data_IF_154219533152
#
_entry.id   IF_154219533152
#
_cell.length_a   1.000
_cell.length_b   1.000
_cell.length_c   1.000
_cell.angle_alpha   90.00
_cell.angle_beta   90.00
_cell.angle_gamma   90.00
#
_symmetry.space_group_name_H-M   'P 1'
#
loop_
_entity.id
_entity.type
_entity.pdbx_description
1 polymer ?
#
# COMPACT_ATOMS: atom_id res chain seq x y z
N UNK A 1 -23.02 12.04 -2.92
CA UNK A 1 -22.42 10.91 -3.51
C UNK A 1 -21.57 12.17 -4.24
N UNK A 2 -20.15 11.46 -4.24
CA UNK A 2 -18.84 12.11 -4.95
C UNK A 2 -18.60 11.45 -6.23
N UNK A 3 -18.27 12.17 -7.21
CA UNK A 3 -17.89 11.60 -8.46
C UNK A 3 -16.09 12.33 -8.22
N UNK A 4 -15.04 11.62 -8.46
CA UNK A 4 -13.93 12.49 -8.94
C UNK A 4 -13.72 12.07 -10.07
N UNK A 5 -12.52 12.67 -11.33
CA UNK A 5 -13.00 12.62 -12.66
C UNK A 5 -10.91 12.17 -12.99
N UNK A 6 -10.72 10.70 -12.35
CA UNK A 6 -9.62 10.63 -12.61
C UNK A 6 -8.37 11.13 -12.26
N UNK A 7 -7.33 12.45 -12.31
CA UNK A 7 -6.45 13.02 -11.84
C UNK A 7 -6.61 14.07 -11.42
N UNK A 8 -7.69 14.64 -11.70
CA UNK A 8 -8.34 15.98 -11.47
C UNK A 8 -7.36 16.97 -10.21
N UNK A 9 -6.69 15.96 -9.34
CA UNK A 9 -6.05 17.05 -8.10
C UNK A 9 -4.44 17.13 -8.74
N UNK A 10 -4.22 17.00 -10.02
CA UNK A 10 -2.77 16.93 -10.84
C UNK A 10 -2.00 16.46 -10.56
N UNK A 11 -0.41 16.26 -10.82
CA UNK A 11 0.86 15.52 -10.46
C UNK A 11 0.51 14.23 -9.31
N UNK A 12 1.12 13.04 -9.55
CA UNK A 12 1.60 12.04 -8.94
C UNK A 12 2.61 12.91 -7.72
N UNK A 13 2.74 12.66 -6.52
CA UNK A 13 3.04 13.28 -5.19
C UNK A 13 3.71 12.30 -4.82
N UNK A 14 5.17 12.33 -4.44
CA UNK A 14 6.27 11.24 -4.04
C UNK A 14 5.89 11.19 -2.30
N UNK A 15 5.49 10.16 -1.94
CA UNK A 15 5.40 10.06 -0.73
C UNK A 15 6.43 10.24 0.01
N UNK A 16 6.67 10.54 1.60
CA UNK A 16 7.92 10.63 2.60
C UNK A 16 7.80 9.85 3.56
N UNK A 17 7.15 10.15 4.93
CA UNK A 17 8.13 10.04 5.87
C UNK A 17 7.73 8.59 6.50
N UNK A 18 6.50 8.11 5.53
CA UNK A 18 5.84 6.79 6.28
C UNK A 18 6.12 5.74 4.84
N UNK A 19 7.11 5.99 4.12
CA UNK A 19 7.36 4.97 3.33
C UNK A 19 8.61 4.91 3.20
N UNK A 20 9.43 3.47 3.01
CA UNK A 20 11.09 3.14 2.53
C UNK A 20 10.74 3.02 0.62
N UNK A 21 11.96 3.92 0.42
CA UNK A 21 12.20 4.08 -0.94
C UNK A 21 11.19 4.84 -1.81
N UNK A 22 11.41 5.22 -2.85
CA UNK A 22 10.13 5.93 -3.86
C UNK A 22 9.26 4.96 -4.09
N UNK A 23 7.71 5.95 -3.53
CA UNK A 23 6.33 6.12 -3.47
C UNK A 23 5.87 7.04 -4.22
N UNK A 24 4.96 6.99 -5.49
CA UNK A 24 4.61 7.54 -5.87
C UNK A 24 2.76 7.47 -5.31
N UNK A 25 2.15 8.45 -5.20
CA UNK A 25 0.65 8.34 -5.04
C UNK A 25 0.02 9.56 -5.64
N UNK A 26 -1.32 9.20 -6.13
CA UNK A 26 -2.32 9.82 -6.77
C UNK A 26 -3.44 9.68 -6.01
N UNK A 27 -4.10 10.47 -5.06
CA UNK A 27 -5.49 10.65 -4.87
C UNK A 27 -6.39 10.39 -5.82
N UNK A 28 -7.06 9.38 -5.56
CA UNK A 28 -8.47 9.12 -6.73
C UNK A 28 -9.72 9.91 -6.20
N UNK A 29 -10.01 9.71 -4.90
CA UNK A 29 -11.01 10.54 -3.94
C UNK A 29 -10.28 10.61 -2.60
N UNK A 30 -10.36 11.83 -2.35
CA UNK A 30 -10.23 12.72 -0.89
C UNK A 30 -10.59 11.90 0.29
N UNK A 31 -9.55 11.36 1.38
CA UNK A 31 -10.31 10.70 2.48
C UNK A 31 -11.95 12.16 3.38
N UNK A 32 -12.61 11.77 3.00
CA UNK A 32 -14.04 12.10 3.65
C UNK A 32 -15.23 11.01 3.70
N UNK A 33 -15.83 11.35 4.76
CA UNK A 33 -16.48 10.45 5.32
C UNK A 33 -16.12 9.29 5.52
N UNK A 34 -14.62 9.19 5.94
CA UNK A 34 -13.73 8.06 6.17
C UNK A 34 -13.62 7.49 4.84
N UNK A 35 -13.73 7.75 4.29
CA UNK A 35 -13.11 6.75 3.06
C UNK A 35 -12.04 7.68 2.02
N UNK A 36 -11.12 6.89 1.96
CA UNK A 36 -10.07 7.61 0.62
C UNK A 36 -9.45 6.41 0.22
N UNK A 37 -9.45 6.86 -1.53
CA UNK A 37 -8.83 6.21 -2.61
C UNK A 37 -7.85 6.61 -2.96
N UNK A 38 -6.45 6.09 -3.46
CA UNK A 38 -4.96 6.32 -3.80
C UNK A 38 -4.67 4.90 -5.08
N UNK A 39 -4.47 5.63 -5.97
CA UNK A 39 -3.19 4.61 -6.53
C UNK A 39 -2.32 5.31 -5.92
N UNK A 40 -1.42 3.93 -5.98
CA UNK A 40 0.17 3.99 -5.21
C UNK A 40 1.05 2.98 -6.22
N UNK A 41 1.98 3.61 -6.61
CA UNK A 41 3.25 3.52 -7.27
C UNK A 41 4.06 3.35 -6.12
N UNK A 42 4.70 1.89 -6.81
CA UNK A 42 6.01 1.59 -5.37
C UNK A 42 6.90 1.44 -6.68
N UNK A 43 8.11 2.08 -6.80
CA UNK A 43 9.69 1.66 -7.62
C UNK A 43 9.66 -0.02 -6.62
N UNK A 44 10.67 -0.61 -7.62
CA UNK A 44 11.68 -1.84 -7.16
C UNK A 44 12.21 -1.60 -6.00
N UNK A 45 11.84 -2.50 -4.48
CA UNK A 45 12.45 -2.37 -3.35
C UNK A 45 11.68 -1.79 -2.48
N UNK A 46 10.26 -0.75 -2.96
CA UNK A 46 9.86 0.49 -2.08
C UNK A 46 8.60 -0.34 -1.36
N UNK A 47 8.23 -0.12 -0.11
CA UNK A 47 7.25 -0.10 1.07
C UNK A 47 7.11 0.35 1.84
N UNK A 48 5.40 -0.16 2.44
CA UNK A 48 5.18 1.11 3.15
C UNK A 48 5.87 0.81 4.51
N UNK A 49 5.82 2.06 5.81
CA UNK A 49 6.24 0.84 6.78
C UNK A 49 4.73 0.61 7.71
N UNK A 50 5.20 -0.22 8.92
CA UNK A 50 4.12 -1.25 9.33
C UNK A 50 2.73 -0.17 9.75
N UNK A 51 1.94 -0.27 9.54
CA UNK A 51 0.62 0.41 9.33
C UNK A 51 -0.48 -0.01 9.88
N UNK A 52 -1.72 0.29 10.59
CA UNK A 52 -3.36 -0.19 10.52
C UNK A 52 -3.85 0.86 10.22
N UNK A 53 -5.15 0.80 9.60
CA UNK A 53 -6.45 1.64 9.62
C UNK A 53 -7.27 1.24 10.69
N UNK A 54 -8.31 2.09 10.75
CA UNK A 54 -9.10 2.03 11.94
C UNK A 54 -10.06 0.79 11.51
N UNK A 55 -11.02 0.60 10.29
CA UNK A 55 -11.95 0.05 10.02
C UNK A 55 -11.39 -0.99 9.08
N UNK A 56 -10.70 -0.54 7.88
CA UNK A 56 -10.28 -1.51 7.14
C UNK A 56 -9.71 -0.81 5.89
N UNK A 57 -8.92 -1.63 5.27
CA UNK A 57 -8.02 -1.24 3.58
C UNK A 57 -8.81 -2.66 2.41
N UNK A 58 -8.80 -2.09 1.86
CA UNK A 58 -9.15 -2.80 0.31
C UNK A 58 -7.71 -2.82 -0.83
N UNK A 59 -6.87 -3.37 -0.93
CA UNK A 59 -5.54 -3.25 -1.77
C UNK A 59 -6.16 -3.83 -3.33
N UNK A 60 -6.26 -3.37 -4.24
CA UNK A 60 -6.23 -4.13 -5.96
C UNK A 60 -4.84 -3.92 -6.47
N UNK A 61 -4.11 -4.62 -6.83
CA UNK A 61 -3.35 -4.50 -7.85
C UNK A 61 -3.51 -4.12 -9.59
N UNK A 62 -3.07 -3.47 -9.60
CA UNK A 62 -3.50 -3.04 -10.76
C UNK A 62 -1.88 -3.65 -12.25
N UNK A 63 -0.86 -3.63 -11.38
CA UNK A 63 0.66 -3.87 -12.40
C UNK A 63 1.33 -4.71 -11.42
N UNK A 64 2.76 -4.75 -11.53
CA UNK A 64 3.80 -5.49 -11.23
C UNK A 64 3.46 -6.73 -10.20
N UNK A 65 4.70 -6.80 -9.18
CA UNK A 65 4.50 -7.90 -8.42
C UNK A 65 5.36 -7.07 -6.85
N UNK A 66 4.49 -7.72 -5.61
CA UNK A 66 4.50 -7.36 -4.57
C UNK A 66 4.47 -8.05 -3.13
N UNK A 67 4.13 -7.79 -2.40
CA UNK A 67 4.34 -8.38 -1.02
C UNK A 67 3.32 -8.08 0.39
N UNK A 68 2.47 -8.39 0.49
CA UNK A 68 1.77 -7.84 1.69
C UNK A 68 1.90 -8.47 2.72
N UNK A 69 1.98 -8.33 3.81
CA UNK A 69 2.61 -8.89 5.38
C UNK A 69 1.85 -8.62 6.20
N UNK A 70 1.59 -9.29 7.35
CA UNK A 70 0.94 -8.41 8.82
C UNK A 70 2.25 -9.45 9.64
N UNK A 71 1.61 -8.54 10.97
CA UNK A 71 2.76 -9.11 11.96
C UNK A 71 2.61 -9.97 12.31
N UNK A 72 1.58 -10.56 12.54
CA UNK A 72 1.15 -11.97 13.02
C UNK A 72 1.75 -13.22 12.57
N UNK A 73 2.25 -12.76 11.25
CA UNK A 73 2.71 -13.64 10.34
C UNK A 73 2.11 -13.79 8.81
N UNK A 74 0.91 -13.84 8.80
CA UNK A 74 0.22 -14.11 7.95
C UNK A 74 1.07 -13.05 6.12
N UNK A 75 1.03 -13.77 5.44
CA UNK A 75 1.91 -12.56 3.89
C UNK A 75 1.44 -13.85 2.84
N UNK A 76 1.88 -12.93 1.53
CA UNK A 76 2.11 -13.27 0.35
C UNK A 76 2.40 -12.56 -0.66
N UNK A 77 2.57 -13.48 -1.70
CA UNK A 77 3.20 -12.28 -2.80
C UNK A 77 1.86 -11.64 -3.79
N UNK A 78 1.94 -10.43 -4.16
CA UNK A 78 0.68 -9.62 -4.96
C UNK A 78 1.42 -9.46 -6.15
N UNK A 79 0.16 -10.14 -6.91
CA UNK A 79 0.25 -9.60 -8.83
C UNK A 79 -0.80 -9.10 -8.85
N UNK A 80 -0.49 -8.79 -10.57
CA UNK A 80 -1.83 -7.71 -11.09
C UNK A 80 -3.08 -8.67 -10.59
N UNK A 81 -4.29 -8.14 -10.67
CA UNK A 81 -5.76 -9.02 -10.44
C UNK A 81 -5.61 -8.90 -9.18
N UNK A 82 -4.69 -9.24 -8.18
CA UNK A 82 -4.80 -9.55 -6.95
C UNK A 82 -6.13 -8.46 -5.87
N UNK A 83 -6.59 -8.85 -5.12
CA UNK A 83 -7.35 -7.80 -3.96
C UNK A 83 -7.13 -8.56 -2.69
N UNK A 84 -6.84 -8.04 -2.02
CA UNK A 84 -6.31 -8.36 -0.78
C UNK A 84 -7.29 -7.47 0.32
N UNK A 85 -8.32 -7.60 1.46
CA UNK A 85 -9.28 -7.12 2.30
C UNK A 85 -8.24 -7.29 3.62
N UNK A 86 -7.41 -5.78 4.44
CA UNK A 86 -6.89 -6.02 5.73
C UNK A 86 -8.23 -5.44 6.41
N UNK A 87 -8.49 -6.35 7.89
CA UNK A 87 -9.82 -5.74 8.33
C UNK A 87 -8.46 -4.87 9.20
N UNK A 88 -9.67 -3.86 10.25
CA UNK A 88 -9.29 -2.85 10.92
C UNK A 88 -8.49 -3.32 11.54
N UNK A 89 -7.38 -2.81 12.46
CA UNK A 89 -6.64 -3.17 13.68
C UNK A 89 -5.51 -3.92 13.74
N UNK A 90 -5.23 -4.72 11.98
CA UNK A 90 -4.21 -5.46 11.59
C UNK A 90 -2.75 -4.44 11.42
N UNK A 91 -2.00 -4.80 12.07
CA UNK A 91 -0.70 -4.02 11.57
C UNK A 91 0.10 -5.06 10.26
N UNK A 92 0.17 -3.81 9.31
CA UNK A 92 0.65 -4.99 7.85
C UNK A 92 1.96 -3.75 7.22
N UNK A 93 2.28 -4.34 6.39
CA UNK A 93 2.77 -3.99 5.16
C UNK A 93 3.05 -4.23 4.19
N UNK A 94 2.77 -2.87 3.09
CA UNK A 94 3.12 -3.92 1.83
C UNK A 94 3.90 -2.90 0.77
N UNK A 95 4.75 -3.32 -0.02
CA UNK A 95 4.98 -2.75 -1.31
C UNK A 95 5.92 -3.88 -2.12
N UNK A 96 6.59 -3.15 -3.36
CA UNK A 96 6.90 -4.10 -4.22
C UNK A 96 8.02 -5.02 -4.09
N UNK A 97 8.52 -5.80 -5.02
CA UNK A 97 9.31 -6.82 -5.35
C UNK A 97 10.40 -6.28 -5.53
N UNK A 98 11.80 -6.90 -4.98
CA UNK A 98 13.27 -6.12 -5.08
C UNK A 98 13.44 -5.80 -7.05
N UNK A 99 12.99 -6.29 -7.62
CA UNK A 99 13.23 -6.51 -9.21
C UNK A 99 11.86 -6.05 -9.63
N UNK A 100 10.92 -5.74 -9.17
CA UNK A 100 9.77 -5.40 -9.76
C UNK A 100 8.90 -3.92 -9.15
N UNK A 101 8.54 -3.22 -10.00
CA UNK A 101 7.56 -2.14 -9.33
C UNK A 101 6.42 -2.87 -8.99
N UNK A 102 5.27 -2.12 -8.35
CA UNK A 102 3.94 -2.91 -7.75
C UNK A 102 3.08 -1.37 -8.09
N UNK A 103 2.16 -1.19 -8.61
CA UNK A 103 1.02 -0.52 -8.34
C UNK A 103 -0.37 -1.20 -7.85
N UNK A 104 -1.12 -0.67 -7.14
CA UNK A 104 -2.34 -0.74 -6.29
C UNK A 104 -3.43 0.42 -6.42
N UNK A 105 -4.40 0.11 -6.55
CA UNK A 105 -5.53 0.86 -5.84
C UNK A 105 -5.56 0.98 -4.43
N UNK A 106 -5.26 1.68 -3.52
CA UNK A 106 -5.55 1.30 -2.08
C UNK A 106 -7.24 2.01 -1.92
N UNK A 107 -7.93 1.57 -1.28
CA UNK A 107 -8.94 1.88 -0.80
C UNK A 107 -8.84 1.91 0.88
N UNK A 108 -9.09 2.46 1.59
CA UNK A 108 -9.00 3.06 3.01
C UNK A 108 -9.83 3.19 3.54
N UNK A 109 -10.55 3.08 4.91
CA UNK A 109 -11.64 3.76 5.64
C UNK A 109 -10.99 3.28 7.03
N UNK A 110 -11.37 5.20 7.71
CA UNK A 110 -10.84 5.50 8.76
C UNK A 110 -9.70 5.86 8.85
N UNK A 111 -8.94 6.15 10.19
CA UNK A 111 -7.81 6.49 10.26
C UNK A 111 -6.87 5.95 10.22
N UNK A 112 -5.86 6.19 9.79
CA UNK A 112 -4.65 5.45 9.53
C UNK A 112 -3.69 5.51 10.69
N UNK A 113 -3.04 4.88 11.39
CA UNK A 113 -2.30 4.94 12.05
C UNK A 113 -0.72 4.41 11.76
N UNK A 114 0.16 5.26 11.60
CA UNK A 114 1.75 4.58 10.99
C UNK A 114 2.37 4.47 12.48
N UNK A 115 3.13 3.31 12.21
CA UNK A 115 4.10 2.76 12.45
C UNK A 115 5.76 2.69 12.45
N UNK A 116 6.81 1.74 13.47
CA UNK A 116 8.17 1.91 12.50
C UNK A 116 8.12 1.44 11.44
N UNK A 117 9.34 1.50 10.53
CA UNK A 117 9.63 1.31 9.38
C UNK A 117 9.79 -0.48 9.60
N UNK A 118 10.03 -1.05 8.23
CA UNK A 118 10.05 -2.55 7.97
C UNK A 118 11.58 -2.45 7.98
N UNK A 119 11.94 -2.92 8.70
CA UNK A 119 13.49 -3.38 8.22
C UNK A 119 13.71 -3.93 6.80
N UNK A 120 15.19 -3.67 6.75
CA UNK A 120 15.27 -4.27 5.56
C UNK A 120 15.84 -6.17 5.61
N UNK A 121 15.88 -6.14 6.73
CA UNK A 121 16.03 -7.63 7.03
C UNK A 121 14.36 -8.45 6.54
N UNK A 122 13.87 -7.60 7.51
CA UNK A 122 11.63 -8.84 7.43
C UNK A 122 11.59 -8.26 5.98
N UNK A 123 12.02 -6.72 4.98
CA UNK A 123 11.51 -7.08 3.79
C UNK A 123 12.25 -8.06 3.08
N UNK A 124 13.46 -8.51 3.28
CA UNK A 124 14.19 -9.52 2.31
C UNK A 124 13.48 -10.67 2.45
N UNK A 125 13.20 -10.85 4.00
CA UNK A 125 12.97 -12.56 4.25
C UNK A 125 11.55 -12.87 3.16
N UNK A 126 10.57 -11.86 3.26
CA UNK A 126 9.44 -12.08 2.76
C UNK A 126 9.63 -12.47 1.40
N UNK A 127 11.15 -12.56 0.51
CA UNK A 127 10.87 -12.46 -0.98
C UNK A 127 12.22 -14.28 -1.06
N UNK A 128 12.98 -14.08 0.16
CA UNK A 128 13.41 -15.34 0.23
C UNK A 128 13.13 -16.32 -0.05
N UNK A 129 13.88 -16.96 -1.34
CA UNK A 129 13.17 -18.08 -2.08
C UNK A 129 12.28 -17.96 -3.11
N UNK A 130 11.88 -17.28 -3.49
CA UNK A 130 11.22 -16.66 -5.00
C UNK A 130 11.87 -16.54 -6.06
#
# INVERSE_FOLDING_TARGET
MRISRGRESGPSEQRGPTFTGRVWADPVLKAEDSVGVNNVFFEPGARTHWHRHEVAQVLHVIGGQGWLQTRAGDGGPLTAGDTAHIPGGEEHWHGAAPDSYMAHLAISVGANDWLDPVSDEDYAAAFRGR
#
